data_IF_054794445669
#
_entry.id   IF_054794445669
#
_cell.length_a   1.000
_cell.length_b   1.000
_cell.length_c   1.000
_cell.angle_alpha   90.00
_cell.angle_beta   90.00
_cell.angle_gamma   90.00
#
_symmetry.space_group_name_H-M   'P 1'
#
loop_
_entity.id
_entity.type
_entity.pdbx_description
1 polymer ?
#
# COMPACT_ATOMS: atom_id res chain seq x y z
N UNK A 1 13.78 -8.93 6.13
CA UNK A 1 14.06 -8.22 7.03
C UNK A 1 13.38 -7.41 7.73
N UNK A 2 12.60 -7.00 8.82
CA UNK A 2 11.41 -6.00 8.98
C UNK A 2 12.55 -4.96 8.82
N UNK A 3 12.00 -3.56 7.96
CA UNK A 3 12.55 -2.29 7.98
C UNK A 3 12.44 -1.91 9.39
N UNK A 4 13.40 -2.11 10.37
CA UNK A 4 13.11 -1.65 11.61
C UNK A 4 13.24 0.11 11.62
N UNK A 5 13.86 0.87 10.85
CA UNK A 5 14.50 2.02 10.73
C UNK A 5 12.78 2.26 10.67
N UNK A 6 11.93 1.91 9.72
CA UNK A 6 10.70 2.33 9.51
C UNK A 6 9.36 2.19 10.60
N UNK A 7 9.72 0.83 11.30
CA UNK A 7 8.80 0.62 12.07
C UNK A 7 9.12 1.38 13.58
N UNK A 8 10.34 1.87 13.33
CA UNK A 8 10.07 3.35 14.17
C UNK A 8 10.02 4.64 13.96
N UNK A 9 10.16 4.90 12.54
CA UNK A 9 9.72 6.18 12.22
C UNK A 9 7.70 6.30 12.45
N UNK A 10 7.52 4.87 12.30
CA UNK A 10 5.90 4.76 12.41
C UNK A 10 5.37 5.22 13.55
N UNK A 11 6.01 4.45 14.22
CA UNK A 11 5.92 4.57 16.11
C UNK A 11 6.40 6.15 16.21
N UNK A 12 7.12 6.81 16.10
CA UNK A 12 7.75 7.89 16.59
C UNK A 12 6.83 8.76 15.51
N UNK A 13 6.02 8.69 14.87
CA UNK A 13 4.85 9.54 14.22
C UNK A 13 3.65 9.38 14.86
N UNK A 14 3.25 8.34 15.79
CA UNK A 14 2.23 8.07 16.58
C UNK A 14 1.37 7.23 15.19
N UNK A 15 1.83 6.58 13.96
CA UNK A 15 1.19 6.16 13.24
C UNK A 15 1.15 4.88 13.21
N UNK A 16 1.21 4.21 14.79
CA UNK A 16 1.19 2.57 14.87
C UNK A 16 1.24 3.12 16.56
N UNK A 17 -0.27 2.59 16.51
CA UNK A 17 -0.37 2.37 18.37
C UNK A 17 -1.12 1.42 19.10
N UNK A 18 -0.72 1.04 20.42
CA UNK A 18 -0.82 -0.31 20.56
C UNK A 18 -1.87 -0.02 22.13
N UNK A 19 -2.54 -1.41 22.24
CA UNK A 19 -3.76 -1.04 22.59
C UNK A 19 -4.87 -2.02 22.51
N UNK A 20 -5.74 -1.83 23.22
CA UNK A 20 -7.22 -2.90 22.65
C UNK A 20 -8.14 -1.87 21.89
N UNK A 21 -8.66 -1.73 20.67
CA UNK A 21 -9.41 -1.29 19.80
C UNK A 21 -10.20 -2.52 18.89
N UNK A 22 -11.93 -1.93 19.10
CA UNK A 22 -12.70 -2.00 18.34
C UNK A 22 -12.56 -1.82 16.84
N UNK A 23 -12.39 -3.11 15.91
CA UNK A 23 -12.62 -2.94 14.36
C UNK A 23 -14.00 -3.04 14.00
N UNK A 24 -14.12 -1.88 12.84
CA UNK A 24 -15.38 -1.38 12.14
C UNK A 24 -16.27 -2.74 11.47
N UNK A 25 -15.94 -3.82 11.56
CA UNK A 25 -16.19 -4.89 10.97
C UNK A 25 -16.33 -6.38 12.32
N UNK A 26 -16.50 -5.95 13.36
CA UNK A 26 -16.47 -6.37 14.55
C UNK A 26 -15.15 -7.03 15.14
N UNK A 27 -14.50 -7.20 15.91
CA UNK A 27 -13.54 -7.85 16.78
C UNK A 27 -12.85 -6.87 17.39
N UNK A 28 -11.89 -7.59 17.64
CA UNK A 28 -10.74 -6.45 18.70
C UNK A 28 -9.39 -6.60 17.99
N UNK A 29 -8.37 -5.83 18.24
CA UNK A 29 -6.92 -5.27 17.93
C UNK A 29 -6.25 -5.24 18.69
N UNK A 30 -5.02 -5.19 19.18
CA UNK A 30 -4.31 -5.29 19.95
C UNK A 30 -2.99 -3.66 19.31
N UNK A 31 -3.37 -3.52 18.44
CA UNK A 31 -2.65 -2.53 17.37
C UNK A 31 -3.57 -1.77 16.44
N UNK A 32 -3.87 -0.15 16.67
CA UNK A 32 -4.30 0.45 15.30
C UNK A 32 -2.80 0.83 14.47
N UNK A 33 -3.23 1.04 13.15
CA UNK A 33 -2.53 1.92 12.05
C UNK A 33 -3.51 2.70 11.79
N UNK A 34 -2.84 4.20 12.30
CA UNK A 34 -3.35 5.02 11.19
C UNK A 34 -2.76 5.47 10.03
N UNK A 35 -3.16 5.07 9.02
CA UNK A 35 -2.71 4.95 7.79
C UNK A 35 -1.89 6.56 7.05
N UNK A 36 -3.08 7.89 7.82
CA UNK A 36 -3.25 8.90 7.40
C UNK A 36 -2.23 9.76 8.06
N UNK A 37 -1.65 9.49 9.38
CA UNK A 37 -0.69 9.87 9.81
C UNK A 37 1.09 9.45 9.01
N UNK A 38 1.06 8.17 8.63
CA UNK A 38 2.57 7.93 8.23
C UNK A 38 2.49 8.75 6.55
N UNK A 39 0.85 8.57 5.18
CA UNK A 39 0.67 9.36 4.22
C UNK A 39 1.19 10.64 4.18
N UNK A 40 1.29 11.54 5.18
CA UNK A 40 1.36 12.82 5.54
C UNK A 40 2.78 13.25 5.83
N UNK A 41 3.32 12.07 6.74
CA UNK A 41 4.68 12.06 7.74
C UNK A 41 5.81 12.41 6.65
N UNK A 42 6.56 14.03 6.54
CA UNK A 42 7.79 13.62 5.35
C UNK A 42 8.85 12.55 5.66
N UNK A 43 8.90 12.27 6.81
CA UNK A 43 9.98 11.37 7.31
C UNK A 43 9.39 9.68 7.24
N UNK A 44 8.35 9.53 7.31
CA UNK A 44 7.65 8.33 7.03
C UNK A 44 7.84 7.81 5.28
N UNK A 45 7.18 8.60 4.55
CA UNK A 45 7.16 9.03 3.19
C UNK A 45 8.56 9.03 2.38
N UNK A 46 9.40 9.45 3.19
CA UNK A 46 11.04 9.51 2.63
C UNK A 46 11.28 7.86 2.62
N UNK A 47 11.12 7.12 3.68
CA UNK A 47 12.06 5.67 4.51
C UNK A 47 10.74 4.94 3.40
N UNK A 48 10.02 5.16 2.88
CA UNK A 48 8.73 4.52 2.54
C UNK A 48 9.20 4.60 1.01
N UNK A 49 9.70 5.55 0.26
CA UNK A 49 10.39 6.00 -1.15
C UNK A 49 11.39 5.26 -1.13
N UNK A 50 12.19 5.16 -0.60
CA UNK A 50 13.53 4.13 -0.91
C UNK A 50 13.40 3.38 -0.51
N UNK A 51 12.44 2.54 0.79
CA UNK A 51 11.81 1.10 0.74
C UNK A 51 11.63 0.41 -0.63
N UNK A 52 10.69 1.45 -1.17
CA UNK A 52 10.00 0.77 -2.42
C UNK A 52 10.73 0.99 -3.61
N UNK A 53 11.71 1.69 -3.66
CA UNK A 53 12.52 1.84 -4.69
C UNK A 53 13.77 0.64 -4.86
N UNK A 54 14.17 0.19 -3.98
CA UNK A 54 14.92 -1.05 -3.75
C UNK A 54 14.13 -2.25 -4.41
N UNK A 55 12.87 -2.20 -4.26
CA UNK A 55 12.10 -3.26 -5.04
C UNK A 55 11.45 -2.92 -6.33
N UNK A 56 11.99 -2.20 -7.43
CA UNK A 56 11.20 -1.64 -8.26
C UNK A 56 12.19 -2.00 -9.08
N UNK A 57 12.06 -2.40 -10.29
CA UNK A 57 12.88 -2.21 -12.01
C UNK A 57 12.24 -0.96 -12.39
N UNK A 58 12.36 -0.98 -13.57
CA UNK A 58 11.53 0.09 -14.49
C UNK A 58 10.34 -0.11 -14.79
N UNK A 59 9.37 -0.79 -13.81
CA UNK A 59 7.89 -0.96 -13.57
C UNK A 59 7.22 0.38 -14.05
N UNK A 60 6.07 1.07 -14.48
CA UNK A 60 5.56 2.19 -13.84
C UNK A 60 4.41 2.10 -12.64
N UNK A 61 4.14 2.78 -11.88
CA UNK A 61 3.76 2.73 -10.95
C UNK A 61 2.37 3.07 -10.85
N UNK A 62 1.01 2.49 -10.14
CA UNK A 62 -0.20 2.72 -10.16
C UNK A 62 -0.49 3.02 -8.42
N UNK A 63 -0.60 4.37 -8.25
CA UNK A 63 -1.17 4.82 -6.67
C UNK A 63 -2.92 4.08 -6.63
N UNK A 64 -3.06 3.20 -5.46
CA UNK A 64 -4.21 3.22 -5.16
C UNK A 64 -4.99 4.21 -4.51
N UNK A 65 -5.99 5.06 -5.03
CA UNK A 65 -6.69 6.21 -4.78
C UNK A 65 -7.45 5.83 -3.40
N UNK A 66 -7.03 6.21 -2.15
CA UNK A 66 -6.52 7.65 -2.24
C UNK A 66 -5.01 7.47 -1.13
N UNK A 67 -5.06 6.47 -0.76
CA UNK A 67 -3.63 6.31 0.45
C UNK A 67 -2.62 6.23 -0.27
N UNK A 68 -2.49 5.08 -1.70
CA UNK A 68 -1.50 5.20 -2.57
C UNK A 68 -1.15 6.44 -3.43
N UNK A 69 -1.86 7.47 -3.53
CA UNK A 69 -1.20 8.60 -3.95
C UNK A 69 0.04 9.38 -3.05
N UNK A 70 -0.15 9.54 -2.27
CA UNK A 70 1.30 10.20 -1.85
C UNK A 70 2.38 9.72 -1.61
N UNK A 71 2.32 7.93 -1.85
CA UNK A 71 3.05 7.07 -1.94
C UNK A 71 3.63 7.07 -3.25
N UNK A 72 2.65 6.95 -4.43
CA UNK A 72 3.49 6.95 -5.50
C UNK A 72 4.19 8.22 -6.45
N UNK A 73 3.08 9.24 -5.57
CA UNK A 73 4.38 10.63 -5.89
C UNK A 73 5.71 10.63 -5.56
N UNK A 74 6.18 10.09 -4.16
CA UNK A 74 7.33 10.46 -3.50
C UNK A 74 7.80 8.96 -4.11
N UNK A 75 7.61 8.17 -4.34
CA UNK A 75 8.28 6.99 -4.81
C UNK A 75 8.76 7.20 -6.23
N UNK A 76 7.77 7.73 -6.99
CA UNK A 76 8.33 8.58 -8.72
C UNK A 76 9.21 9.22 -8.47
N UNK A 77 9.58 10.53 -7.56
CA UNK A 77 10.26 11.59 -7.56
C UNK A 77 11.84 10.83 -6.91
N UNK A 78 11.58 9.67 -6.40
CA UNK A 78 12.84 9.06 -5.97
C UNK A 78 13.22 8.11 -6.67
N UNK A 79 12.95 7.66 -7.43
CA UNK A 79 13.33 6.84 -8.56
C UNK A 79 13.21 7.23 -10.12
N UNK A 80 12.23 8.35 -10.43
CA UNK A 80 12.19 8.76 -11.85
C UNK A 80 11.01 7.85 -12.51
N UNK A 81 10.15 7.06 -11.69
CA UNK A 81 9.59 6.40 -12.66
C UNK A 81 7.98 7.15 -12.77
N UNK A 82 7.33 7.20 -13.98
CA UNK A 82 5.99 7.83 -14.47
C UNK A 82 5.07 7.08 -12.73
N UNK A 83 4.08 7.21 -12.83
CA UNK A 83 2.84 6.93 -12.70
C UNK A 83 1.19 7.23 -12.66
N UNK A 84 0.70 6.01 -12.34
CA UNK A 84 -0.81 6.53 -12.79
C UNK A 84 -1.80 6.50 -11.63
N UNK A 85 -2.67 6.44 -11.60
CA UNK A 85 -3.53 6.59 -10.37
C UNK A 85 -4.77 5.37 -10.71
N UNK A 86 -5.18 4.41 -9.73
CA UNK A 86 -5.83 3.85 -10.04
C UNK A 86 -7.46 4.28 -8.87
N UNK A 87 -8.21 4.38 -9.08
CA UNK A 87 -9.52 4.92 -8.83
C UNK A 87 -10.64 3.84 -8.35
N UNK A 88 -10.97 4.13 -7.13
CA UNK A 88 -11.95 3.09 -6.53
C UNK A 88 -13.84 3.39 -6.88
N UNK A 89 -14.14 4.64 -7.83
CA UNK A 89 -15.05 4.51 -8.36
C UNK A 89 -15.28 5.37 -9.73
N UNK A 90 -16.10 5.16 -10.72
CA UNK A 90 -16.18 6.08 -11.65
C UNK A 90 -16.68 7.27 -11.68
N UNK A 91 -16.44 8.44 -12.06
CA UNK A 91 -16.60 9.80 -12.13
C UNK A 91 -18.10 9.90 -12.59
N UNK A 92 -18.89 10.79 -11.65
CA UNK A 92 -20.34 10.72 -12.13
C UNK A 92 -20.00 11.66 -13.36
N UNK A 93 -19.25 12.30 -13.89
CA UNK A 93 -19.06 13.30 -15.10
C UNK A 93 -18.10 13.42 -15.46
N UNK A 94 -18.09 13.42 -16.92
CA UNK A 94 -17.09 13.24 -17.70
C UNK A 94 -16.51 12.21 -18.23
N UNK A 95 -14.86 11.59 -18.68
CA UNK A 95 -14.40 10.38 -18.83
C UNK A 95 -14.87 9.26 -18.03
N UNK A 96 -15.30 8.25 -17.91
CA UNK A 96 -15.62 6.83 -16.96
C UNK A 96 -14.49 6.22 -16.55
N UNK A 97 -13.56 7.12 -16.65
CA UNK A 97 -12.18 6.06 -16.53
C UNK A 97 -11.72 5.87 -14.83
N UNK A 98 -11.38 4.71 -14.81
CA UNK A 98 -10.78 3.95 -13.28
C UNK A 98 -9.39 4.56 -12.97
N UNK A 99 -8.80 5.18 -14.10
CA UNK A 99 -7.10 4.93 -14.63
C UNK A 99 -7.32 6.61 -15.28
N UNK A 100 -6.35 7.79 -14.01
CA UNK A 100 -5.63 8.72 -14.68
C UNK A 100 -4.34 8.47 -14.54
N UNK A 101 -4.15 8.84 -15.57
CA UNK A 101 -2.59 9.43 -16.54
C UNK A 101 -2.51 8.75 -17.57
N UNK A 102 -0.99 8.89 -18.01
CA UNK A 102 -0.58 8.30 -19.57
C UNK A 102 -0.95 6.22 -19.32
N UNK A 103 -1.32 5.80 -19.61
CA UNK A 103 -0.80 4.37 -19.69
C UNK A 103 -0.83 3.63 -20.87
N UNK A 104 -0.04 2.89 -21.28
CA UNK A 104 0.12 1.88 -22.96
C UNK A 104 -0.06 0.68 -22.96
N UNK A 105 -0.83 0.43 -23.41
CA UNK A 105 -1.23 -0.98 -23.84
C UNK A 105 0.38 -1.73 -23.90
N UNK A 106 0.19 -3.08 -23.00
CA UNK A 106 1.03 -3.87 -22.77
C UNK A 106 1.99 -3.19 -21.70
N UNK A 107 2.20 -2.27 -21.45
CA UNK A 107 3.01 -1.46 -20.46
C UNK A 107 3.16 -1.76 -18.66
N UNK A 108 4.46 -2.42 -18.10
CA UNK A 108 4.12 -3.23 -16.70
C UNK A 108 4.39 -2.43 -15.95
N UNK A 109 2.86 -2.68 -14.76
CA UNK A 109 2.63 -1.75 -13.59
C UNK A 109 2.37 -2.67 -12.44
N UNK A 110 3.10 -2.18 -11.43
CA UNK A 110 3.11 -2.33 -10.13
C UNK A 110 2.47 -1.32 -9.32
N UNK A 111 1.38 -2.36 -8.46
CA UNK A 111 0.62 -1.63 -7.84
C UNK A 111 1.19 -0.96 -6.60
N UNK A 112 0.37 0.39 -5.99
CA UNK A 112 1.38 0.60 -4.67
C UNK A 112 0.06 0.91 -3.93
N UNK A 113 -0.36 0.56 -2.63
CA UNK A 113 -1.51 0.67 -1.53
C UNK A 113 -0.36 0.70 0.27
N UNK A 114 -1.79 1.49 0.59
CA UNK A 114 -1.16 2.00 2.05
C UNK A 114 -0.90 0.74 2.88
N UNK A 115 -2.00 0.16 3.39
CA UNK A 115 -2.79 -0.79 4.16
C UNK A 115 -3.12 -2.30 3.04
N UNK A 116 -2.58 -3.61 3.11
CA UNK A 116 -3.21 -4.60 2.75
C UNK A 116 -4.34 -5.41 3.59
N UNK A 117 -5.46 -5.31 4.07
CA UNK A 117 -6.32 -6.26 4.79
C UNK A 117 -6.71 -7.83 3.83
N UNK A 118 -7.19 -7.61 3.40
CA UNK A 118 -8.20 -8.51 2.25
C UNK A 118 -7.39 -8.39 1.19
N UNK A 119 -6.65 -7.18 1.01
CA UNK A 119 -6.26 -7.32 -0.87
C UNK A 119 -7.22 -6.69 -1.59
N UNK A 120 -8.94 -6.89 -1.67
CA UNK A 120 -9.51 -6.52 -2.33
C UNK A 120 -9.18 -5.22 -3.07
N UNK A 121 -8.80 -3.92 -2.61
CA UNK A 121 -8.82 -2.64 -3.10
C UNK A 121 -7.76 -2.79 -4.61
N UNK A 122 -6.64 -3.49 -4.00
CA UNK A 122 -5.34 -3.78 -5.43
C UNK A 122 -5.83 -4.74 -6.37
N UNK A 123 -6.96 -5.65 -5.88
CA UNK A 123 -7.86 -6.33 -6.53
C UNK A 123 -8.40 -5.94 -7.61
N UNK A 124 -9.19 -4.61 -7.34
CA UNK A 124 -10.13 -3.99 -8.14
C UNK A 124 -9.26 -3.04 -9.32
N UNK A 125 -8.18 -2.09 -8.46
CA UNK A 125 -7.83 -1.88 -9.19
C UNK A 125 -6.82 -2.63 -10.45
N UNK A 126 -6.19 -3.71 -9.88
CA UNK A 126 -5.49 -4.43 -10.81
C UNK A 126 -6.52 -4.76 -12.00
N UNK A 127 -7.51 -5.23 -12.09
CA UNK A 127 -8.57 -5.39 -12.81
C UNK A 127 -8.66 -4.24 -13.85
N UNK A 128 -9.05 -2.71 -13.29
CA UNK A 128 -9.43 -1.39 -14.02
C UNK A 128 -7.53 -1.30 -14.32
N UNK A 129 -6.63 -1.92 -14.33
CA UNK A 129 -5.47 -1.62 -14.92
C UNK A 129 -5.34 -2.42 -16.44
N UNK A 130 -5.84 -3.86 -16.00
CA UNK A 130 -5.53 -4.70 -17.11
C UNK A 130 -6.67 -4.18 -18.11
N UNK A 131 -8.02 -4.37 -17.94
CA UNK A 131 -8.74 -3.56 -18.91
C UNK A 131 -8.52 -2.37 -19.46
N UNK A 132 -7.76 -1.49 -19.11
CA UNK A 132 -6.84 -0.04 -19.27
C UNK A 132 -5.57 -0.83 -20.29
N UNK A 133 -5.50 -1.87 -20.13
CA UNK A 133 -4.29 -2.48 -21.23
C UNK A 133 -2.86 -2.51 -20.59
N UNK A 134 -3.08 -2.60 -19.31
CA UNK A 134 -1.52 -2.98 -18.30
C UNK A 134 -1.50 -4.14 -18.30
N UNK A 135 -0.33 -5.24 -18.00
CA UNK A 135 0.06 -5.75 -17.09
C UNK A 135 0.49 -5.60 -15.94
N UNK A 136 -0.36 -6.44 -15.13
CA UNK A 136 -0.23 -6.22 -13.97
C UNK A 136 -0.01 -7.34 -13.09
N UNK A 137 1.08 -7.86 -12.07
CA UNK A 137 1.21 -9.15 -11.30
C UNK A 137 1.79 -8.93 -10.00
N UNK A 138 2.27 -7.98 -9.59
CA UNK A 138 2.55 -7.07 -8.23
C UNK A 138 1.93 -6.31 -7.75
N UNK A 139 1.74 -6.38 -5.90
CA UNK A 139 1.39 -5.06 -5.39
C UNK A 139 2.27 -5.19 -4.63
N UNK A 140 3.11 -3.53 -4.03
CA UNK A 140 3.93 -3.24 -3.04
C UNK A 140 2.54 -2.36 -2.06
N UNK A 141 2.95 -2.96 -0.85
CA UNK A 141 2.21 -2.30 0.18
C UNK A 141 3.28 -2.08 1.52
N UNK A 142 2.81 -0.76 2.02
CA UNK A 142 3.47 -0.51 3.23
C UNK A 142 2.90 -1.31 4.44
N UNK A 143 2.12 -1.84 4.64
CA UNK A 143 2.16 -2.70 6.16
C UNK A 143 0.68 -3.70 5.48
N UNK A 144 0.90 -4.73 5.71
CA UNK A 144 0.25 -6.17 5.46
C UNK A 144 -0.45 -6.61 6.87
N UNK A 145 -1.46 -6.42 6.86
CA UNK A 145 -2.37 -7.19 8.24
C UNK A 145 -2.10 -8.54 8.35
N UNK A 146 -1.44 -8.97 7.55
CA UNK A 146 -1.89 -11.02 7.83
C UNK A 146 -3.43 -11.16 7.95
N UNK A 147 -4.33 -10.65 7.21
CA UNK A 147 -5.51 -10.89 7.55
C UNK A 147 -6.36 -11.51 6.12
N UNK A 148 -5.59 -12.30 5.49
CA UNK A 148 -5.95 -12.82 3.98
C UNK A 148 -5.63 -12.05 2.80
N UNK A 149 -5.20 -11.22 2.79
CA UNK A 149 -4.11 -10.36 1.64
C UNK A 149 -3.65 -11.14 0.67
N UNK A 150 -2.24 -11.67 1.27
CA UNK A 150 -1.59 -12.51 0.22
C UNK A 150 -2.06 -14.00 -0.60
N UNK A 151 -3.19 -14.37 -0.02
CA UNK A 151 -3.96 -15.44 -0.55
C UNK A 151 -5.08 -15.03 -1.67
N UNK A 152 -5.72 -13.67 -0.93
CA UNK A 152 -6.42 -13.52 -1.97
C UNK A 152 -6.26 -12.68 -3.01
N UNK A 153 -4.77 -11.97 -2.91
CA UNK A 153 -4.22 -11.40 -4.24
C UNK A 153 -3.60 -12.94 -4.98
N UNK A 154 -2.87 -13.54 -4.47
CA UNK A 154 -2.29 -15.10 -5.61
C UNK A 154 -3.62 -15.51 -6.24
N UNK A 155 -4.90 -15.68 -5.77
CA UNK A 155 -5.99 -16.10 -6.54
C UNK A 155 -6.41 -15.15 -7.75
N UNK A 156 -5.91 -13.85 -7.42
CA UNK A 156 -6.01 -12.96 -8.99
C UNK A 156 -4.68 -12.87 -9.56
N UNK A 157 -3.81 -14.10 -9.28
CA UNK A 157 -2.51 -13.87 -10.26
C UNK A 157 -1.56 -12.12 -9.76
N UNK A 158 -1.50 -11.93 -8.38
CA UNK A 158 -0.76 -10.62 -8.12
C UNK A 158 -0.36 -11.33 -6.81
N UNK A 159 1.50 -11.29 -6.72
CA UNK A 159 2.24 -10.84 -5.85
C UNK A 159 2.04 -10.03 -4.72
N UNK A 160 2.25 -10.08 -3.45
CA UNK A 160 2.06 -9.04 -2.16
C UNK A 160 3.43 -9.38 -2.19
N UNK A 161 4.41 -8.19 -1.98
CA UNK A 161 5.34 -7.58 -0.93
C UNK A 161 4.66 -6.49 -0.10
N UNK A 162 5.24 -6.65 1.02
CA UNK A 162 5.32 -5.88 1.82
C UNK A 162 6.42 -5.27 2.81
N UNK A 163 6.42 -3.76 3.27
CA UNK A 163 7.93 -3.03 3.97
C UNK A 163 7.51 -3.54 5.37
N UNK A 164 6.75 -3.77 5.72
CA UNK A 164 5.96 -3.94 7.46
C UNK A 164 4.92 -4.82 7.44
N UNK A 165 5.14 -6.37 8.46
CA UNK A 165 3.76 -6.93 8.65
C UNK A 165 3.21 -6.86 9.78
N UNK A 166 1.91 -7.24 10.07
CA UNK A 166 1.10 -6.85 11.53
C UNK A 166 2.11 -7.87 12.52
N UNK A 167 2.90 -8.89 12.30
CA UNK A 167 3.79 -9.16 13.00
C UNK A 167 4.72 -8.59 13.26
N UNK A 168 5.37 -7.73 12.36
CA UNK A 168 6.40 -7.37 12.66
C UNK A 168 6.25 -5.90 13.52
N UNK A 169 5.45 -4.93 13.61
CA UNK A 169 4.40 -4.28 14.50
C UNK A 169 4.35 -4.75 15.61
N UNK A 170 3.84 -6.15 16.04
CA UNK A 170 3.90 -6.70 17.21
C UNK A 170 4.79 -6.87 18.61
N UNK A 171 6.19 -7.18 17.12
CA UNK A 171 7.31 -8.07 17.80
C UNK A 171 8.14 -6.84 18.21
N UNK A 172 7.71 -5.07 17.84
CA UNK A 172 8.67 -4.18 18.31
C UNK A 172 7.45 -3.60 19.79
N UNK A 173 6.45 -4.31 19.99
CA UNK A 173 5.61 -3.80 20.61
C UNK A 173 6.24 -3.49 21.99
N UNK A 174 5.53 -2.23 22.63
CA UNK A 174 6.35 -2.18 24.61
C UNK A 174 5.80 -3.37 25.09
N UNK A 175 6.84 -3.47 26.17
CA UNK A 175 6.02 -5.18 27.40
C UNK A 175 4.92 -4.60 27.77
N UNK A 176 4.61 -3.46 28.00
CA UNK A 176 3.32 -3.42 28.58
C UNK A 176 1.74 -3.60 27.81
N UNK A 177 2.13 -3.69 26.59
CA UNK A 177 1.11 -4.80 25.50
C UNK A 177 0.80 -5.79 26.19
N UNK A 178 -0.02 -6.62 26.33
CA UNK A 178 -0.85 -7.80 26.62
C UNK A 178 -0.72 -8.29 24.99
N UNK A 179 -0.29 -9.26 24.63
CA UNK A 179 -0.32 -9.84 23.20
C UNK A 179 -1.41 -10.53 22.83
#
# INVERSE_FOLDING_TARGET
>A
MANQELIAALRDADAVRYGEFELSHGGTSNYYVDKYVFETNPRCLELIAAAFAERLGDDKLAGVALGGVPLVAVTSVETGLPYVIARKSQKEYGTANLVEGELTEGEEVVIVEDIATTGQSAIDAAEALRDAGAVVDRVLVVVDREEGATENLAEADLELESLVTASDLLADAPEDVDA
#
